data_IF_463966011591
#
_entry.id   IF_463966011591
#
_cell.length_a   1.000
_cell.length_b   1.000
_cell.length_c   1.000
_cell.angle_alpha   90.00
_cell.angle_beta   90.00
_cell.angle_gamma   90.00
#
_symmetry.space_group_name_H-M   'P 1'
#
loop_
_entity.id
_entity.type
_entity.pdbx_description
1 polymer ?
#
# COMPACT_ATOMS: atom_id res chain seq x y z
N UNK A 1 -39.47 2.61 16.54
CA UNK A 1 -38.45 2.92 15.57
C UNK A 1 -37.24 2.86 16.45
N UNK A 2 -36.14 2.00 17.12
CA UNK A 2 -35.05 2.25 17.73
C UNK A 2 -34.10 2.39 17.18
N UNK A 3 -32.96 3.63 17.81
CA UNK A 3 -32.09 3.89 17.34
C UNK A 3 -30.85 2.79 17.47
N UNK A 4 -30.21 2.32 16.05
CA UNK A 4 -29.67 1.32 16.20
C UNK A 4 -28.12 1.72 17.01
N UNK A 5 -28.01 0.21 17.93
CA UNK A 5 -26.64 0.34 19.06
C UNK A 5 -25.58 0.53 18.80
N UNK A 6 -25.06 1.95 18.19
CA UNK A 6 -23.61 1.94 17.86
C UNK A 6 -22.53 1.66 18.56
N UNK A 7 -23.16 1.54 19.73
CA UNK A 7 -22.13 0.99 20.92
C UNK A 7 -21.38 -0.27 21.29
N UNK A 8 -22.10 -1.52 20.88
CA UNK A 8 -22.09 -2.61 20.73
C UNK A 8 -21.52 -3.39 19.62
N UNK A 9 -21.41 -2.71 18.51
CA UNK A 9 -20.75 -3.16 16.94
C UNK A 9 -19.21 -2.99 17.56
N UNK A 10 -18.58 -1.52 17.97
CA UNK A 10 -17.30 -1.00 17.93
C UNK A 10 -16.49 -1.74 19.13
N UNK A 11 -17.24 -2.44 20.53
CA UNK A 11 -16.66 -3.33 21.34
C UNK A 11 -15.80 -4.52 21.17
N UNK A 12 -17.19 -5.60 19.87
CA UNK A 12 -16.50 -6.12 19.23
C UNK A 12 -15.75 -6.77 18.50
N UNK A 13 -15.16 -5.44 17.67
CA UNK A 13 -13.98 -5.03 16.60
C UNK A 13 -12.63 -4.96 17.51
N UNK A 14 -12.99 -3.86 18.89
CA UNK A 14 -11.84 -3.84 19.81
C UNK A 14 -11.18 -5.29 20.51
N UNK A 15 -12.22 -6.18 20.53
CA UNK A 15 -11.98 -7.26 21.37
C UNK A 15 -11.50 -8.31 20.46
N UNK A 16 -12.21 -8.16 19.23
CA UNK A 16 -11.44 -9.08 18.07
C UNK A 16 -9.41 -9.05 17.67
N UNK A 17 -9.35 -7.69 18.24
CA UNK A 17 -8.02 -7.59 17.74
C UNK A 17 -7.51 -7.43 18.88
N UNK A 18 -7.82 -7.14 19.81
CA UNK A 18 -6.87 -7.46 21.19
C UNK A 18 -7.17 -8.65 21.41
N UNK A 19 -7.83 -9.93 20.86
CA UNK A 19 -7.97 -11.58 20.67
C UNK A 19 -6.69 -11.70 20.04
N UNK A 20 -6.58 -11.20 19.11
CA UNK A 20 -5.81 -11.55 17.20
C UNK A 20 -4.14 -11.07 18.05
N UNK A 21 -4.24 -10.05 19.32
CA UNK A 21 -3.04 -9.50 19.33
C UNK A 21 -1.87 -10.62 20.83
N UNK A 22 -3.47 -10.72 21.51
CA UNK A 22 -2.59 -11.66 22.90
C UNK A 22 -2.67 -12.92 22.64
N UNK A 23 -3.32 -13.68 21.47
CA UNK A 23 -3.27 -14.60 21.39
C UNK A 23 -3.16 -15.56 20.15
N UNK A 24 -2.08 -14.97 19.31
CA UNK A 24 -2.13 -15.41 17.79
C UNK A 24 -2.31 -16.34 17.01
N UNK A 25 -1.55 -17.73 17.76
CA UNK A 25 -2.08 -18.76 17.65
C UNK A 25 -2.99 -19.83 17.49
N UNK A 26 -3.69 -19.17 18.51
CA UNK A 26 -5.50 -19.79 18.75
C UNK A 26 -6.06 -19.05 17.35
N UNK A 27 -6.00 -17.79 17.50
CA UNK A 27 -6.79 -16.86 16.69
C UNK A 27 -6.53 -17.62 15.07
N UNK A 28 -5.22 -17.71 14.48
CA UNK A 28 -4.75 -17.89 13.23
C UNK A 28 -5.49 -19.91 13.31
N UNK A 29 -5.01 -21.13 13.93
CA UNK A 29 -5.59 -22.31 14.22
C UNK A 29 -7.31 -22.51 13.74
N UNK A 30 -8.36 -21.39 14.37
CA UNK A 30 -9.33 -21.40 13.84
C UNK A 30 -9.61 -21.13 12.63
N UNK A 31 -8.96 -20.07 11.95
CA UNK A 31 -9.39 -19.48 10.75
C UNK A 31 -8.84 -20.50 9.88
N UNK A 32 -7.95 -21.25 9.85
CA UNK A 32 -6.84 -22.57 9.05
C UNK A 32 -7.95 -23.35 9.00
N UNK A 33 -8.77 -23.79 10.33
CA UNK A 33 -9.56 -24.99 10.32
C UNK A 33 -11.01 -24.71 9.46
N UNK A 34 -11.37 -23.42 9.14
CA UNK A 34 -12.70 -23.16 8.56
C UNK A 34 -11.68 -22.81 7.13
N UNK A 35 -10.82 -23.01 6.88
CA UNK A 35 -9.57 -23.00 5.96
C UNK A 35 -10.11 -21.70 5.15
N UNK A 36 -10.38 -20.59 5.89
CA UNK A 36 -10.44 -18.78 5.51
C UNK A 36 -9.15 -18.34 5.97
N UNK A 37 -8.78 -17.44 5.08
CA UNK A 37 -7.82 -16.36 5.50
C UNK A 37 -8.35 -15.45 6.74
N UNK A 38 -7.80 -14.61 7.81
CA UNK A 38 -8.69 -13.68 8.43
C UNK A 38 -8.60 -12.55 7.91
N UNK A 39 -8.46 -12.25 6.60
CA UNK A 39 -8.80 -10.80 5.47
C UNK A 39 -9.92 -11.33 4.82
N UNK A 40 -10.80 -12.62 4.91
CA UNK A 40 -11.83 -12.74 4.19
C UNK A 40 -11.39 -14.27 2.59
N UNK A 41 -10.23 -14.29 1.77
CA UNK A 41 -10.01 -15.00 1.01
C UNK A 41 -10.15 -16.67 1.26
N UNK A 42 -10.57 -17.14 0.63
CA UNK A 42 -9.66 -19.26 1.17
C UNK A 42 -8.70 -19.21 0.77
N UNK A 43 -7.54 -19.82 1.54
CA UNK A 43 -6.17 -19.95 1.49
C UNK A 43 -5.05 -20.42 -0.19
N UNK A 44 -6.33 -20.56 -1.13
CA UNK A 44 -5.84 -20.51 -2.37
C UNK A 44 -6.28 -19.61 -3.86
N UNK A 45 -6.49 -18.26 -3.12
CA UNK A 45 -6.48 -17.46 -3.31
C UNK A 45 -6.04 -16.02 -3.56
N UNK A 46 -4.90 -15.92 -3.95
CA UNK A 46 -4.33 -14.57 -4.20
C UNK A 46 -4.98 -13.34 -3.83
N UNK A 47 -4.34 -11.87 -3.50
CA UNK A 47 -4.87 -10.86 -3.04
C UNK A 47 -4.76 -10.42 -4.51
N UNK A 48 -6.32 -9.91 -4.44
CA UNK A 48 -6.28 -8.75 -5.43
C UNK A 48 -4.38 -8.16 -5.58
N UNK A 49 -4.08 -7.67 -6.98
CA UNK A 49 -3.11 -7.15 -7.53
C UNK A 49 -3.23 -6.04 -8.45
N UNK A 50 -3.23 -4.65 -8.35
CA UNK A 50 -2.92 -3.98 -9.58
C UNK A 50 -1.57 -3.03 -9.48
N UNK A 51 -1.54 -2.65 -10.77
CA UNK A 51 0.00 -2.30 -11.31
C UNK A 51 -0.21 -1.24 -12.11
N UNK A 52 0.49 0.12 -11.75
CA UNK A 52 0.24 1.05 -12.57
C UNK A 52 1.73 1.45 -12.67
N UNK A 53 1.98 1.73 -14.24
CA UNK A 53 3.39 2.12 -14.91
C UNK A 53 3.42 3.61 -14.90
N UNK A 54 5.04 3.68 -14.56
CA UNK A 54 4.90 5.10 -15.21
C UNK A 54 4.66 6.24 -13.98
N UNK A 55 4.48 6.07 -13.02
CA UNK A 55 3.63 6.96 -11.90
C UNK A 55 5.19 8.08 -11.39
N UNK A 56 6.17 7.78 -11.39
CA UNK A 56 7.03 8.39 -11.01
C UNK A 56 7.83 9.31 -12.64
N UNK A 57 7.80 10.55 -12.82
CA UNK A 57 7.87 11.08 -14.19
C UNK A 57 9.66 11.28 -14.20
N UNK A 58 9.95 11.21 -12.73
CA UNK A 58 11.05 11.39 -12.54
C UNK A 58 12.58 10.32 -13.01
N UNK A 59 11.60 9.27 -12.82
CA UNK A 59 12.53 7.70 -13.29
C UNK A 59 12.30 7.35 -14.65
N UNK A 60 13.30 6.30 -14.49
CA UNK A 60 13.74 5.78 -15.96
C UNK A 60 12.34 4.94 -15.99
N UNK A 61 12.21 4.22 -14.77
CA UNK A 61 11.03 2.91 -14.92
C UNK A 61 10.21 3.01 -13.51
N UNK A 62 8.97 3.39 -13.79
CA UNK A 62 8.33 3.32 -12.26
C UNK A 62 7.36 2.42 -12.51
N UNK A 63 7.07 1.86 -11.32
CA UNK A 63 5.99 0.99 -10.79
C UNK A 63 4.72 1.10 -9.39
N UNK A 64 3.98 1.36 -8.96
CA UNK A 64 3.05 1.29 -8.21
C UNK A 64 1.96 0.36 -8.61
N UNK A 65 2.24 -0.42 -7.28
CA UNK A 65 1.83 -2.06 -7.14
C UNK A 65 1.07 -1.97 -5.94
N UNK A 66 -0.30 -2.44 -5.83
CA UNK A 66 -1.23 -2.57 -4.72
C UNK A 66 -1.63 -3.96 -4.73
N UNK A 67 -1.33 -4.54 -3.55
CA UNK A 67 -1.49 -5.94 -3.46
C UNK A 67 -2.63 -6.61 -2.01
N UNK A 68 -4.11 -6.34 -2.11
CA UNK A 68 -4.80 -6.35 -1.11
C UNK A 68 -4.30 -4.43 -0.83
N UNK A 69 -4.36 -4.77 0.39
CA UNK A 69 -4.22 -3.44 1.53
C UNK A 69 -2.36 -2.46 1.44
N UNK A 70 -1.44 -3.47 1.06
CA UNK A 70 -0.23 -3.10 0.97
C UNK A 70 -0.35 -2.11 -0.86
N UNK A 71 0.53 -0.77 -0.19
CA UNK A 71 1.34 -0.48 -1.70
C UNK A 71 2.33 -0.32 -1.56
N UNK A 72 2.96 -0.60 -2.62
CA UNK A 72 4.15 -0.35 -2.69
C UNK A 72 5.01 -0.02 -4.15
N UNK A 73 5.86 1.22 -3.67
CA UNK A 73 6.32 2.21 -5.20
C UNK A 73 7.61 1.35 -5.47
N UNK A 74 8.00 1.00 -6.57
CA UNK A 74 9.45 0.69 -7.22
C UNK A 74 9.86 1.83 -8.22
N UNK A 75 11.21 2.35 -8.10
CA UNK A 75 11.48 3.32 -9.25
C UNK A 75 13.08 2.60 -9.36
N UNK A 76 13.20 2.83 -10.96
CA UNK A 76 14.55 2.63 -12.00
C UNK A 76 15.42 3.63 -11.77
N UNK A 77 16.31 4.18 -11.37
CA UNK A 77 17.05 5.41 -11.37
C UNK A 77 18.54 4.84 -12.28
N UNK A 78 18.77 5.28 -13.60
CA UNK A 78 20.09 4.86 -13.95
C UNK A 78 21.05 5.78 -14.46
N UNK A 79 22.17 5.64 -12.99
CA UNK A 79 22.98 6.60 -12.28
C UNK A 79 24.40 7.28 -13.44
N UNK A 80 24.18 6.80 -15.12
CA UNK A 80 24.77 7.48 -15.77
C UNK A 80 24.45 8.73 -16.20
N UNK A 81 22.50 8.81 -16.49
CA UNK A 81 21.56 9.63 -17.11
C UNK A 81 20.64 10.36 -15.96
N UNK A 82 20.80 10.04 -14.87
CA UNK A 82 19.92 11.06 -13.64
C UNK A 82 21.04 12.65 -12.98
N UNK A 83 22.31 12.15 -13.55
CA UNK A 83 23.37 13.43 -13.28
C UNK A 83 22.85 14.60 -14.77
N UNK A 84 22.33 14.27 -16.02
CA UNK A 84 22.31 14.93 -16.87
C UNK A 84 20.67 15.76 -17.00
N UNK A 85 19.88 14.99 -16.09
CA UNK A 85 18.31 15.33 -16.50
C UNK A 85 18.45 15.92 -15.06
N UNK A 86 18.85 16.13 -14.19
CA UNK A 86 18.93 17.24 -12.89
C UNK A 86 19.75 18.71 -13.76
N UNK A 87 20.86 18.07 -14.00
CA UNK A 87 21.33 19.26 -14.70
C UNK A 87 20.41 20.48 -15.54
N UNK A 88 19.87 20.01 -16.06
CA UNK A 88 18.55 20.23 -17.53
C UNK A 88 17.79 21.21 -16.68
N UNK A 89 16.72 20.15 -15.98
CA UNK A 89 15.99 21.29 -14.84
C UNK A 89 16.44 22.21 -14.38
N UNK A 90 17.80 22.19 -13.51
CA UNK A 90 18.47 23.20 -12.80
C UNK A 90 18.84 24.46 -13.82
N UNK A 91 19.17 24.14 -14.67
CA UNK A 91 19.82 25.04 -15.90
C UNK A 91 18.40 25.75 -16.47
N UNK A 92 17.23 24.93 -16.61
CA UNK A 92 15.99 25.56 -16.99
C UNK A 92 15.26 26.96 -16.04
N UNK A 93 15.55 25.87 -14.82
CA UNK A 93 15.34 27.56 -13.99
C UNK A 93 15.97 28.59 -13.83
N UNK A 94 17.27 28.21 -13.78
CA UNK A 94 17.95 29.75 -13.64
C UNK A 94 17.74 30.09 -14.93
N UNK A 95 18.08 30.09 -16.16
CA UNK A 95 17.43 30.75 -17.40
C UNK A 95 16.40 31.91 -17.19
N UNK A 96 15.17 31.13 -16.52
CA UNK A 96 14.06 31.86 -16.10
C UNK A 96 14.31 33.23 -15.13
N UNK A 97 14.90 32.71 -14.93
CA UNK A 97 15.34 33.79 -13.71
C UNK A 97 16.38 34.98 -13.98
N UNK A 98 16.94 34.58 -15.37
CA UNK A 98 17.80 35.62 -15.75
C UNK A 98 16.96 36.55 -17.00
N UNK A 99 15.85 36.38 -16.96
CA UNK A 99 15.11 37.16 -18.07
C UNK A 99 14.35 38.67 -17.90
N UNK A 100 14.53 38.92 -16.73
CA UNK A 100 13.74 39.93 -16.38
C UNK A 100 15.13 40.52 -15.87
#
# INVERSE_FOLDING_TARGET
MGLPNASGDLSTEVEVDAFRRLFPLHFYEKHLLESIRPDAPPLGRAREATIALGVVASANGSTLSKVGSTRLISTCFQLLGVADRLRQHQSLQSNYQTRF
#
